data_IF_444220982589
#
_entry.id   IF_444220982589
#
_cell.length_a   1.000
_cell.length_b   1.000
_cell.length_c   1.000
_cell.angle_alpha   90.00
_cell.angle_beta   90.00
_cell.angle_gamma   90.00
#
_symmetry.space_group_name_H-M   'P 1'
#
loop_
_entity.id
_entity.type
_entity.pdbx_description
1 polymer ?
#
# COMPACT_ATOMS: atom_id res chain seq x y z
N UNK A 1 -0.53 20.96 17.42
CA UNK A 1 -1.87 20.66 17.16
C UNK A 1 -1.76 19.14 17.75
N UNK A 2 -3.07 18.82 18.70
CA UNK A 2 -3.59 18.11 19.40
C UNK A 2 -4.09 16.69 19.10
N UNK A 3 -4.12 16.67 17.43
CA UNK A 3 -4.72 15.51 17.15
C UNK A 3 -5.10 15.74 15.79
N UNK A 4 -5.74 14.77 14.93
CA UNK A 4 -5.94 14.78 12.84
C UNK A 4 -6.75 14.40 12.63
N UNK A 5 -7.67 14.51 12.17
CA UNK A 5 -9.21 14.14 11.42
C UNK A 5 -9.05 13.08 9.82
N UNK A 6 -9.59 11.93 10.10
CA UNK A 6 -9.57 10.71 9.11
C UNK A 6 -10.71 10.23 8.76
N UNK A 7 -11.47 10.26 7.66
CA UNK A 7 -12.92 9.44 7.32
C UNK A 7 -13.44 9.52 8.52
N UNK A 8 -14.02 10.81 8.94
CA UNK A 8 -14.85 11.16 10.56
C UNK A 8 -14.78 10.65 11.43
N UNK A 9 -13.64 10.56 11.55
CA UNK A 9 -13.10 10.05 12.77
C UNK A 9 -11.58 10.97 13.31
N UNK A 10 -11.59 11.82 14.60
CA UNK A 10 -10.64 12.91 15.14
C UNK A 10 -9.78 11.87 16.18
N UNK A 11 -8.49 11.37 15.79
CA UNK A 11 -7.96 10.92 16.47
C UNK A 11 -7.14 11.90 17.20
N UNK A 12 -7.04 11.85 18.48
CA UNK A 12 -6.68 13.04 19.73
C UNK A 12 -5.58 12.13 20.58
N UNK A 13 -4.74 12.72 21.24
CA UNK A 13 -3.70 12.29 21.87
C UNK A 13 -4.81 12.33 23.26
N UNK A 14 -4.63 11.17 24.27
CA UNK A 14 -5.30 10.71 25.08
C UNK A 14 -4.78 12.06 26.55
N UNK A 15 -3.78 12.63 26.33
CA UNK A 15 -3.64 13.69 27.55
C UNK A 15 -4.64 14.88 27.89
N UNK A 16 -5.39 15.04 26.35
CA UNK A 16 -6.11 15.91 26.09
C UNK A 16 -8.29 15.04 26.33
N UNK A 17 -7.87 14.04 26.62
CA UNK A 17 -9.08 13.53 26.97
C UNK A 17 -10.09 13.98 28.02
N UNK A 18 -11.05 14.68 27.05
CA UNK A 18 -12.09 15.67 29.07
C UNK A 18 -13.68 15.69 27.63
N UNK A 19 -14.21 15.96 28.64
CA UNK A 19 -15.74 16.37 28.19
C UNK A 19 -16.23 17.07 27.39
N UNK A 20 -15.37 17.81 27.33
CA UNK A 20 -15.50 19.16 26.37
C UNK A 20 -15.10 18.99 24.83
N UNK A 21 -14.25 18.66 24.83
CA UNK A 21 -13.90 17.92 23.48
C UNK A 21 -14.14 17.13 22.88
N UNK A 22 -14.33 16.20 23.94
CA UNK A 22 -15.59 14.61 23.29
C UNK A 22 -16.91 16.20 22.71
N UNK A 23 -17.68 16.67 23.67
CA UNK A 23 -18.80 17.06 22.87
C UNK A 23 -18.37 18.20 21.87
N UNK A 24 -17.48 18.48 21.50
CA UNK A 24 -16.90 19.80 20.80
C UNK A 24 -16.89 18.86 19.03
N UNK A 25 -16.13 17.52 19.55
CA UNK A 25 -16.14 16.50 18.17
C UNK A 25 -17.59 15.93 18.07
N UNK A 26 -18.49 15.69 18.72
CA UNK A 26 -19.54 15.39 18.74
C UNK A 26 -20.54 16.33 17.73
N UNK A 27 -20.35 17.64 17.80
CA UNK A 27 -20.93 18.36 17.29
C UNK A 27 -20.60 18.86 16.20
N UNK A 28 -19.47 18.49 15.61
CA UNK A 28 -19.15 18.29 14.07
C UNK A 28 -19.05 17.28 13.51
N UNK A 29 -19.54 16.17 13.86
CA UNK A 29 -19.90 14.40 13.88
C UNK A 29 -18.68 13.87 13.37
N UNK A 30 -17.81 14.34 14.28
CA UNK A 30 -16.81 13.77 14.30
C UNK A 30 -16.51 12.58 15.57
N UNK A 31 -16.23 10.99 14.97
CA UNK A 31 -16.03 10.42 15.91
C UNK A 31 -14.48 10.57 16.80
N UNK A 32 -14.58 10.90 17.91
CA UNK A 32 -13.56 10.52 18.63
C UNK A 32 -12.94 9.42 18.85
N UNK A 33 -11.37 9.49 18.39
CA UNK A 33 -10.55 8.10 18.90
C UNK A 33 -9.28 8.53 19.57
N UNK A 34 -9.14 8.07 20.67
CA UNK A 34 -8.03 8.43 21.55
C UNK A 34 -6.95 7.76 21.66
N UNK A 35 -5.80 8.22 21.84
CA UNK A 35 -4.43 7.30 21.51
C UNK A 35 -3.23 7.88 22.11
N UNK A 36 -2.39 7.29 22.91
CA UNK A 36 -1.15 7.56 23.70
C UNK A 36 -0.28 8.03 22.15
N UNK A 37 0.41 9.43 22.96
CA UNK A 37 1.43 9.67 21.79
C UNK A 37 1.38 10.17 20.92
N UNK A 38 -0.18 10.84 20.37
CA UNK A 38 -0.25 11.76 19.26
C UNK A 38 0.19 12.94 19.18
N UNK A 39 0.50 13.69 19.95
CA UNK A 39 0.57 15.31 20.29
C UNK A 39 2.49 14.49 19.73
N UNK A 40 3.29 13.97 20.54
CA UNK A 40 4.12 14.05 20.47
C UNK A 40 4.92 13.44 18.82
N UNK A 41 4.70 12.70 18.32
CA UNK A 41 3.96 12.09 16.86
C UNK A 41 3.73 13.30 15.79
N UNK A 42 2.76 14.20 16.01
CA UNK A 42 2.45 15.21 15.45
C UNK A 42 3.91 16.56 15.70
N UNK A 43 4.46 16.32 17.03
CA UNK A 43 5.20 17.18 16.97
C UNK A 43 7.05 16.64 16.76
N UNK A 44 6.89 15.70 16.31
CA UNK A 44 8.34 14.77 15.73
C UNK A 44 8.29 15.05 14.30
N UNK A 45 6.71 15.56 14.15
CA UNK A 45 6.88 15.71 12.17
C UNK A 45 5.97 14.31 11.62
N UNK A 46 6.24 13.43 12.60
CA UNK A 46 5.36 11.91 11.78
C UNK A 46 3.77 12.33 11.33
N UNK A 47 3.81 11.79 9.52
CA UNK A 47 2.33 12.55 8.92
C UNK A 47 1.31 11.48 9.85
N UNK A 48 0.07 11.86 9.87
CA UNK A 48 -1.30 11.40 10.34
C UNK A 48 -1.75 10.66 9.61
N UNK A 49 -1.59 9.12 9.76
CA UNK A 49 -2.10 8.17 9.30
C UNK A 49 -1.47 7.12 9.28
N UNK A 50 -0.39 6.92 9.57
CA UNK A 50 0.28 5.66 9.75
C UNK A 50 -0.12 5.03 10.76
N UNK A 51 -0.54 4.03 10.35
CA UNK A 51 -1.29 2.93 11.35
C UNK A 51 -0.97 2.34 12.02
N UNK A 52 -0.66 3.08 13.36
CA UNK A 52 -0.31 2.61 14.59
C UNK A 52 -0.83 1.36 14.93
N UNK A 53 -0.85 0.38 14.95
CA UNK A 53 -1.49 -1.08 15.19
C UNK A 53 -1.49 -1.68 13.84
N UNK A 54 -1.18 -1.21 13.42
CA UNK A 54 -0.77 -2.32 11.67
C UNK A 54 0.08 -3.61 12.32
N UNK A 55 0.42 -4.76 12.27
CA UNK A 55 1.85 -5.16 12.05
C UNK A 55 2.54 -4.74 10.68
N UNK A 56 3.46 -4.34 10.68
CA UNK A 56 4.41 -4.24 9.50
C UNK A 56 4.54 -5.18 8.77
N UNK A 57 4.19 -4.94 7.31
CA UNK A 57 3.89 -5.62 6.59
C UNK A 57 5.45 -5.80 5.54
N UNK A 58 5.62 -7.07 5.17
CA UNK A 58 6.84 -7.14 4.17
C UNK A 58 6.49 -6.36 2.76
N UNK A 59 7.11 -6.41 2.10
CA UNK A 59 6.67 -5.65 0.80
C UNK A 59 7.75 -5.86 -0.53
N UNK A 60 6.77 -6.31 -1.75
CA UNK A 60 7.46 -6.81 -2.42
C UNK A 60 7.63 -5.59 -3.83
N UNK A 61 7.72 -5.86 -4.71
CA UNK A 61 7.58 -4.61 -6.05
C UNK A 61 7.82 -5.47 -6.85
N UNK A 62 6.99 -4.77 -7.69
CA UNK A 62 6.65 -6.06 -9.12
C UNK A 62 6.51 -5.14 -10.07
N UNK A 63 7.73 -5.20 -11.29
CA UNK A 63 7.68 -4.18 -12.61
C UNK A 63 7.66 -5.35 -13.27
N UNK A 64 6.92 -4.66 -14.57
CA UNK A 64 6.62 -5.36 -15.95
C UNK A 64 7.83 -6.09 -16.70
N UNK A 65 7.77 -6.99 -17.00
CA UNK A 65 8.84 -7.44 -17.28
C UNK A 65 9.05 -6.65 -18.50
N UNK A 66 10.78 -7.37 -19.45
CA UNK A 66 11.30 -6.89 -20.68
C UNK A 66 10.74 -7.19 -21.92
N UNK A 67 10.01 -8.22 -22.25
CA UNK A 67 9.42 -8.57 -22.55
C UNK A 67 7.86 -8.93 -23.20
N UNK A 68 7.58 -8.29 -22.24
CA UNK A 68 6.02 -7.90 -22.74
C UNK A 68 5.52 -6.82 -23.30
N UNK A 69 4.35 -6.29 -23.94
CA UNK A 69 4.23 -5.13 -24.95
C UNK A 69 4.32 -3.43 -24.38
N UNK A 70 5.38 -3.16 -24.84
CA UNK A 70 5.57 -2.07 -24.00
C UNK A 70 5.01 -1.07 -24.32
N UNK A 71 3.54 -0.48 -24.69
CA UNK A 71 2.47 -0.02 -24.61
C UNK A 71 1.82 -0.53 -23.22
N UNK A 72 2.08 -1.52 -22.24
CA UNK A 72 1.41 -1.60 -21.07
C UNK A 72 2.44 -0.96 -20.21
N UNK A 73 3.10 -0.13 -20.55
CA UNK A 73 4.14 0.56 -19.21
C UNK A 73 3.69 1.97 -19.26
N UNK A 74 3.68 2.46 -17.98
CA UNK A 74 3.22 3.99 -17.93
C UNK A 74 1.66 4.63 -18.14
N UNK A 75 0.94 3.63 -17.73
CA UNK A 75 -0.77 3.60 -17.93
C UNK A 75 -1.10 3.35 -16.82
N UNK A 76 -2.46 4.32 -17.00
CA UNK A 76 -3.06 3.96 -15.78
C UNK A 76 -3.60 2.97 -15.51
N UNK A 77 -4.34 2.66 -14.91
CA UNK A 77 -4.79 0.97 -14.88
C UNK A 77 -6.46 1.12 -15.22
N UNK A 78 -7.20 1.49 -15.67
CA UNK A 78 -8.30 2.02 -16.74
C UNK A 78 -8.00 2.10 -17.81
N UNK A 79 -6.83 2.15 -18.49
CA UNK A 79 -6.29 2.02 -19.70
C UNK A 79 -5.99 0.60 -20.08
N UNK A 80 -5.16 -0.04 -19.15
CA UNK A 80 -4.98 -1.54 -19.15
C UNK A 80 -5.65 -2.22 -18.93
N UNK A 81 -6.97 -2.23 -18.14
CA UNK A 81 -7.95 -3.06 -18.28
C UNK A 81 -8.46 -3.24 -19.54
N UNK A 82 -8.70 -1.79 -20.04
CA UNK A 82 -8.89 -1.64 -21.44
C UNK A 82 -8.75 -1.84 -23.02
N UNK A 83 -7.15 -2.11 -22.99
CA UNK A 83 -6.21 -2.64 -23.67
C UNK A 83 -6.25 -4.02 -23.20
N UNK A 84 -5.86 -4.92 -22.21
CA UNK A 84 -5.07 -5.67 -22.08
C UNK A 84 -5.92 -6.75 -21.19
N UNK A 85 -6.90 -6.28 -20.72
CA UNK A 85 -7.72 -6.65 -19.81
C UNK A 85 -7.17 -6.71 -17.95
N UNK A 86 -7.00 -7.11 -17.37
CA UNK A 86 -7.10 -7.05 -15.48
C UNK A 86 -5.20 -7.82 -15.39
N UNK A 87 -4.44 -7.09 -14.76
CA UNK A 87 -2.88 -7.49 -14.66
C UNK A 87 -3.08 -8.70 -14.28
N UNK A 88 -2.24 -9.14 -15.16
CA UNK A 88 -1.73 -10.73 -15.22
C UNK A 88 -0.19 -10.85 -14.46
N UNK A 89 -0.51 -11.70 -13.29
CA UNK A 89 1.27 -11.99 -12.65
C UNK A 89 2.11 -11.99 -13.02
N UNK A 90 1.94 -12.84 -14.44
CA UNK A 90 3.31 -13.68 -15.43
C UNK A 90 3.61 -12.34 -16.27
N UNK A 91 3.37 -11.44 -16.20
CA UNK A 91 3.61 -9.98 -16.89
C UNK A 91 4.91 -9.32 -16.13
N UNK A 92 4.75 -9.63 -14.65
CA UNK A 92 5.32 -9.11 -14.22
C UNK A 92 6.97 -9.89 -13.33
N UNK A 93 7.74 -9.08 -12.87
CA UNK A 93 9.52 -10.07 -11.99
C UNK A 93 9.40 -9.32 -11.21
N UNK A 94 9.71 -9.99 -10.02
CA UNK A 94 10.14 -8.92 -8.21
C UNK A 94 11.01 -8.77 -8.92
N UNK A 95 11.26 -7.19 -8.32
CA UNK A 95 12.48 -6.46 -8.53
C UNK A 95 12.78 -6.35 -6.96
N UNK A 96 12.14 -6.20 -5.57
CA UNK A 96 12.65 -6.46 -4.62
C UNK A 96 11.74 -7.04 -3.72
N UNK A 97 12.01 -7.67 -2.48
CA UNK A 97 11.83 -8.58 -1.23
C UNK A 97 12.17 -7.94 -0.03
N UNK A 98 11.55 -7.37 0.63
CA UNK A 98 11.45 -6.72 2.17
C UNK A 98 11.16 -6.34 2.96
N UNK A 99 11.48 -5.47 3.53
CA UNK A 99 11.02 -4.64 4.85
C UNK A 99 11.08 -3.42 4.53
N UNK A 100 10.31 -2.15 4.73
CA UNK A 100 10.62 -1.01 3.86
C UNK A 100 10.15 0.23 5.29
N UNK A 101 10.05 -0.31 5.89
CA UNK A 101 9.76 0.62 7.36
C UNK A 101 8.20 0.83 7.65
N UNK A 102 7.55 0.60 6.59
CA UNK A 102 6.11 1.46 6.29
C UNK A 102 5.24 0.49 5.30
N UNK A 103 4.22 0.62 5.97
CA UNK A 103 2.57 0.36 5.29
C UNK A 103 2.40 1.34 4.06
N UNK A 104 2.47 2.38 4.58
CA UNK A 104 2.09 3.62 3.79
C UNK A 104 2.72 3.56 2.24
N UNK A 105 1.66 3.32 0.86
CA UNK A 105 1.58 3.44 -0.30
C UNK A 105 2.54 4.37 -0.82
N UNK A 106 2.40 5.26 -0.51
CA UNK A 106 2.77 7.18 -0.77
C UNK A 106 3.93 6.96 -0.84
N UNK A 107 4.73 7.11 0.59
CA UNK A 107 6.23 6.49 1.08
C UNK A 107 6.66 5.89 0.88
N UNK A 108 5.98 3.82 0.63
CA UNK A 108 6.78 2.97 0.17
C UNK A 108 7.06 3.51 -1.50
N UNK A 109 6.27 4.62 -2.66
CA UNK A 109 6.66 5.21 -4.12
C UNK A 109 7.96 5.98 -3.55
N UNK A 110 7.84 7.05 -2.57
CA UNK A 110 8.79 7.47 -2.89
C UNK A 110 10.12 7.59 -2.18
N UNK A 111 10.20 6.19 -1.72
CA UNK A 111 11.39 5.31 -1.33
C UNK A 111 12.21 4.74 -2.74
N UNK A 112 11.04 4.27 -3.08
CA UNK A 112 11.31 3.22 -4.34
C UNK A 112 11.69 4.08 -5.48
N UNK A 113 11.47 5.14 -5.23
CA UNK A 113 11.69 6.33 -6.73
C UNK A 113 12.56 7.20 -6.46
N UNK A 114 12.89 7.74 -5.03
CA UNK A 114 13.62 8.30 -5.13
C UNK A 114 15.19 8.01 -4.35
N UNK A 115 15.19 7.05 -3.90
CA UNK A 115 16.38 6.44 -3.00
C UNK A 115 16.19 4.88 -2.84
N UNK A 116 16.02 3.63 -3.70
CA UNK A 116 15.58 2.68 -3.99
C UNK A 116 16.78 2.00 -2.70
N UNK A 117 15.89 1.09 -2.31
CA UNK A 117 16.70 -0.08 -0.86
C UNK A 117 17.57 -0.53 -1.32
N UNK A 118 18.48 -0.91 -0.43
CA UNK A 118 19.12 -1.99 -1.16
C UNK A 118 18.84 -3.11 -1.38
N UNK A 119 19.42 -4.09 -2.82
CA UNK A 119 18.92 -4.93 -3.22
C UNK A 119 17.63 -4.78 -4.59
N UNK A 120 17.33 -4.20 -4.24
CA UNK A 120 16.49 -3.45 -5.63
C UNK A 120 16.98 -3.10 -6.76
N UNK A 121 16.65 -4.25 -7.77
CA UNK A 121 17.18 -4.89 -9.19
C UNK A 121 16.29 -4.10 -10.14
N UNK A 122 15.23 -3.21 -9.99
CA UNK A 122 14.86 -3.08 -10.90
C UNK A 122 14.74 -1.28 -11.53
N UNK A 123 14.01 -0.64 -12.63
CA UNK A 123 13.99 0.70 -12.17
C UNK A 123 13.18 1.25 -11.25
N UNK A 124 13.40 2.92 -11.27
CA UNK A 124 13.00 3.31 -10.28
C UNK A 124 11.69 3.29 -10.31
N UNK A 125 10.81 3.03 -9.15
CA UNK A 125 9.08 3.07 -9.39
C UNK A 125 8.60 4.14 -10.14
N UNK A 126 7.68 3.40 -11.01
CA UNK A 126 6.61 4.48 -12.00
C UNK A 126 5.58 3.74 -11.90
N UNK A 127 4.49 4.51 -12.60
CA UNK A 127 3.31 3.73 -13.42
C UNK A 127 3.46 2.73 -13.72
N UNK A 128 2.20 1.95 -13.63
CA UNK A 128 2.32 0.61 -14.48
C UNK A 128 3.24 -0.52 -13.57
N UNK A 129 4.05 -0.25 -12.06
CA UNK A 129 4.27 -0.89 -10.73
C UNK A 129 3.20 -1.53 -10.43
N UNK A 130 3.48 -2.59 -9.69
CA UNK A 130 2.73 -3.41 -8.20
C UNK A 130 3.61 -3.32 -7.45
N UNK A 131 3.07 -2.48 -6.35
CA UNK A 131 3.26 -3.41 -4.57
C UNK A 131 2.65 -4.27 -4.30
N UNK A 132 3.06 -5.03 -3.41
CA UNK A 132 2.51 -6.29 -2.93
C UNK A 132 2.78 -5.66 -1.26
N UNK A 133 1.87 -5.96 -0.76
CA UNK A 133 2.04 -5.82 1.23
C UNK A 133 1.49 -7.11 1.42
N UNK A 134 2.47 -7.62 2.45
CA UNK A 134 2.06 -9.17 2.63
C UNK A 134 2.45 -9.32 4.00
N UNK A 135 1.96 -10.59 4.54
CA UNK A 135 1.88 -10.73 6.24
C UNK A 135 1.46 -12.28 6.06
N UNK A 136 1.10 -12.70 7.48
CA UNK A 136 1.10 -14.46 7.87
C UNK A 136 -0.53 -14.09 7.02
N UNK A 137 -1.49 -13.93 7.05
CA UNK A 137 -2.81 -13.75 6.51
C UNK A 137 -2.96 -13.53 4.70
N UNK A 138 -1.80 -13.21 4.34
CA UNK A 138 -1.97 -13.19 2.88
C UNK A 138 -1.62 -11.89 2.19
N UNK A 139 -1.33 -11.39 0.73
CA UNK A 139 -0.68 -10.49 0.18
C UNK A 139 -1.48 -9.69 -0.59
N UNK A 140 -1.80 -8.25 -0.45
CA UNK A 140 -2.48 -7.30 -0.88
C UNK A 140 -1.74 -6.80 -1.91
N UNK A 141 -2.24 -6.47 -3.33
CA UNK A 141 -1.68 -6.12 -4.63
C UNK A 141 -2.39 -4.77 -5.14
N UNK A 142 -1.53 -3.49 -5.02
CA UNK A 142 -1.82 -2.14 -5.30
C UNK A 142 -1.12 -1.39 -6.79
N UNK A 143 -1.81 -1.79 -7.58
CA UNK A 143 -0.97 -1.13 -8.88
C UNK A 143 -0.93 1.00 -9.08
N UNK A 144 0.56 1.11 -9.30
CA UNK A 144 0.68 2.30 -9.50
C UNK A 144 -0.10 3.10 -10.70
N UNK A 145 -0.79 3.84 -10.33
CA UNK A 145 -1.85 4.76 -11.31
C UNK A 145 -1.11 6.14 -11.27
N UNK A 146 -2.26 6.93 -12.02
CA UNK A 146 -1.42 8.56 -12.30
C UNK A 146 -1.86 8.97 -10.74
N UNK A 147 -2.78 8.59 -10.08
CA UNK A 147 -2.67 9.38 -8.62
C UNK A 147 -3.04 8.33 -7.55
N UNK A 148 -2.05 8.39 -7.11
CA UNK A 148 -1.44 6.75 -5.62
C UNK A 148 -2.07 5.37 -6.43
N UNK A 149 -2.74 4.78 -5.88
CA UNK A 149 -2.65 3.45 -5.93
C UNK A 149 -4.09 3.23 -6.20
N UNK A 150 -4.18 1.95 -6.65
CA UNK A 150 -5.58 0.98 -6.80
C UNK A 150 -5.40 0.03 -6.73
N UNK A 151 -6.10 -0.79 -5.35
CA UNK A 151 -6.04 -2.42 -5.23
C UNK A 151 -6.75 -2.85 -6.39
N UNK A 152 -5.43 -4.37 -6.53
CA UNK A 152 -5.74 -4.91 -7.74
C UNK A 152 -6.20 -6.78 -7.09
N UNK A 153 -6.26 -7.30 -7.76
CA UNK A 153 -6.07 -8.86 -8.15
C UNK A 153 -5.41 -9.19 -8.91
N UNK A 154 -4.31 -9.87 -9.35
CA UNK A 154 -3.59 -10.85 -10.18
C UNK A 154 -5.12 -11.60 -10.83
N UNK A 155 -5.00 -11.58 -12.13
CA UNK A 155 -6.13 -12.89 -12.46
C UNK A 155 -4.88 -14.18 -12.14
N UNK A 156 -5.59 -14.92 -11.05
CA UNK A 156 -5.03 -16.31 -11.52
C UNK A 156 -5.40 -17.06 -12.72
N UNK A 157 -4.15 -16.93 -13.69
CA UNK A 157 -4.13 -18.58 -14.09
C UNK A 157 -4.85 -19.75 -13.66
N UNK A 158 -5.97 -20.21 -14.01
CA UNK A 158 -5.85 -22.16 -13.44
C UNK A 158 -4.93 -22.46 -13.61
N UNK A 159 -3.58 -22.49 -12.51
CA UNK A 159 -3.02 -23.68 -12.32
C UNK A 159 -3.39 -24.59 -11.16
N UNK A 160 -4.87 -25.30 -11.33
CA UNK A 160 -4.83 -26.72 -10.56
C UNK A 160 -3.91 -27.48 -10.65
N UNK A 161 -2.69 -27.43 -9.80
CA UNK A 161 -1.88 -28.47 -9.73
C UNK A 161 -2.56 -30.16 -10.06
N UNK A 162 -2.66 -30.40 -11.39
CA UNK A 162 -3.25 -31.64 -11.79
C UNK A 162 -2.30 -32.43 -11.45
N UNK A 163 -1.34 -32.73 -10.19
CA UNK A 163 -0.62 -34.26 -9.80
C UNK A 163 -1.25 -35.42 -9.75
N UNK A 164 -2.06 -36.01 -10.94
CA UNK A 164 -2.50 -37.28 -10.82
C UNK A 164 -0.80 -38.18 -11.13
N UNK A 165 -0.09 -38.57 -10.29
CA UNK A 165 1.03 -39.49 -9.66
C UNK A 165 0.55 -41.01 -10.75
N UNK A 166 1.22 -40.36 -12.51
CA UNK A 166 1.44 -41.86 -12.75
C UNK A 166 2.31 -43.11 -12.38
N UNK A 167 1.98 -43.47 -11.35
CA UNK A 167 2.70 -45.32 -11.20
C UNK A 167 1.73 -46.65 -11.68
N UNK A 168 2.64 -47.23 -11.98
CA UNK A 168 3.12 -48.31 -12.73
C UNK A 168 1.31 -49.23 -12.21
#
# INVERSE_FOLDING_TARGET
MVGYVKDSTAVVDEMFQTDELSRYLARMNLAPQWEEGVFDRLTAGEVPGEELGQPQKGCRIWQLRKDVDVTMRFIGYEDLVKKFGEPDAENYTQVFDGDLGTNDLERIYAICRDSPPPGYQGYRMALSDVVELYDASGSEFYYCDRVGFRPIQFNQSQEQTECIEMTM
#
